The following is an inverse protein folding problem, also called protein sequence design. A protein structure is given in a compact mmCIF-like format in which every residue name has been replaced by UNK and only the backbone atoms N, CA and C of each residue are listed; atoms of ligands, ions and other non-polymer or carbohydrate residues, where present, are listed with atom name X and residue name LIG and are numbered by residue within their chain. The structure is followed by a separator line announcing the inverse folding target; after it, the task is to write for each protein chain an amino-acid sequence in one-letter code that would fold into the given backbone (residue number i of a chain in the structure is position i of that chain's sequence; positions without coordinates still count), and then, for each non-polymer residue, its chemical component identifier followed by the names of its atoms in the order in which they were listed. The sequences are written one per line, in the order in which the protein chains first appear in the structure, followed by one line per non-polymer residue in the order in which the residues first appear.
data_IF_858965228129
#
_entry.id   IF_858965228129
#
_cell.length_a   1.000
_cell.length_b   1.000
_cell.length_c   1.000
_cell.angle_alpha   90.00
_cell.angle_beta   90.00
_cell.angle_gamma   90.00
#
_symmetry.space_group_name_H-M   'P 1'
#
loop_
_entity.id
_entity.type
_entity.pdbx_description
1 polymer ?
#
# COMPACT_ATOMS: atom_id res chain seq x y z
N UNK A 1 7.79 11.77 -11.28
CA UNK A 1 5.96 12.45 -12.32
C UNK A 1 5.52 12.64 -11.48
N UNK A 2 5.04 11.63 -10.38
CA UNK A 2 3.50 12.09 -9.43
C UNK A 2 4.03 12.33 -8.00
N UNK A 3 5.09 12.38 -8.12
CA UNK A 3 5.55 13.01 -6.40
C UNK A 3 4.60 14.06 -6.04
N UNK A 4 4.71 15.23 -6.47
CA UNK A 4 4.73 16.41 -6.22
C UNK A 4 2.32 16.27 -5.85
N UNK A 5 1.81 15.78 -6.74
CA UNK A 5 0.73 15.54 -6.81
C UNK A 5 0.53 14.77 -5.38
N UNK A 6 0.98 13.90 -5.45
CA UNK A 6 0.87 13.01 -4.07
C UNK A 6 1.11 13.63 -2.89
N UNK A 7 1.82 14.15 -2.84
CA UNK A 7 2.63 15.34 -1.94
C UNK A 7 1.37 15.87 -1.31
N UNK A 8 0.67 16.75 -2.43
CA UNK A 8 0.07 17.54 -2.24
C UNK A 8 -1.38 17.41 -1.59
N UNK A 9 -1.84 16.17 -2.25
CA UNK A 9 -3.00 15.09 -1.86
C UNK A 9 -2.94 14.83 -1.04
N UNK A 10 -1.72 14.44 -0.07
CA UNK A 10 -1.47 13.83 1.61
C UNK A 10 -1.13 15.00 2.70
N UNK A 11 -0.81 16.13 1.82
CA UNK A 11 -0.78 17.43 2.82
C UNK A 11 -2.14 17.77 3.17
N UNK A 12 -3.09 17.52 2.26
CA UNK A 12 -4.58 17.90 2.20
C UNK A 12 -5.33 16.98 2.99
N UNK A 13 -4.85 15.69 3.77
CA UNK A 13 -5.39 14.81 4.42
C UNK A 13 -5.55 15.55 6.26
N UNK A 14 -5.11 16.62 6.77
CA UNK A 14 -4.34 17.05 8.28
C UNK A 14 -3.27 16.18 8.58
N UNK A 15 -3.55 15.44 9.90
CA UNK A 15 -2.48 14.95 10.14
C UNK A 15 -2.77 13.65 10.31
N UNK A 16 -2.49 12.54 9.17
CA UNK A 16 -3.01 11.10 9.28
C UNK A 16 -1.53 10.51 10.22
N UNK A 17 -1.99 9.37 10.94
CA UNK A 17 -0.77 8.99 11.97
C UNK A 17 0.01 8.31 11.07
N UNK A 18 -0.64 7.42 9.96
CA UNK A 18 0.32 6.59 9.18
C UNK A 18 -0.69 6.72 7.41
N UNK A 19 0.38 6.85 6.49
CA UNK A 19 -0.10 6.70 5.06
C UNK A 19 0.31 5.14 4.24
N UNK A 20 -0.82 5.13 3.77
CA UNK A 20 -1.04 3.81 3.14
C UNK A 20 -0.74 4.23 1.43
N UNK A 21 0.29 3.47 1.32
CA UNK A 21 0.77 3.98 -0.25
C UNK A 21 0.57 2.66 -1.45
N UNK A 22 0.05 2.58 -2.24
CA UNK A 22 0.32 1.82 -3.60
C UNK A 22 1.28 2.06 -4.37
N UNK A 23 2.62 1.51 -3.70
CA UNK A 23 3.96 1.45 -3.62
C UNK A 23 4.66 0.87 -2.78
N UNK A 24 6.35 0.24 -3.30
CA UNK A 24 7.09 0.12 -2.74
C UNK A 24 7.69 0.97 -1.73
N UNK A 25 8.65 -0.12 -0.81
CA UNK A 25 9.02 0.95 0.26
C UNK A 25 11.00 0.89 0.06
N UNK A 26 11.96 0.13 0.63
CA UNK A 26 13.18 -0.24 0.17
C UNK A 26 13.51 -0.67 -1.22
N UNK A 27 12.23 -2.05 -1.14
CA UNK A 27 12.07 -2.83 -2.62
C UNK A 27 11.92 -1.70 -3.74
N UNK A 28 13.13 -1.48 -4.26
CA UNK A 28 13.82 -0.27 -5.28
C UNK A 28 15.04 -0.60 -5.82
N UNK A 29 15.43 -0.42 -7.02
CA UNK A 29 16.68 -0.46 -7.20
C UNK A 29 17.71 0.55 -6.54
N UNK A 30 17.06 1.60 -5.62
CA UNK A 30 18.03 2.39 -5.43
C UNK A 30 17.51 2.20 -4.20
N UNK A 31 17.27 1.62 -3.75
CA UNK A 31 16.69 1.56 -2.03
C UNK A 31 15.71 2.86 -1.42
N UNK A 32 14.69 3.32 -2.95
CA UNK A 32 14.41 4.76 -2.35
C UNK A 32 12.65 4.31 -3.51
N UNK A 33 12.25 3.59 -2.71
CA UNK A 33 10.36 3.39 -3.41
C UNK A 33 9.96 4.54 -2.87
N UNK A 34 8.94 4.54 -3.77
CA UNK A 34 7.97 5.94 -3.42
C UNK A 34 7.12 5.97 -2.55
N UNK A 35 6.91 4.80 -1.35
CA UNK A 35 6.33 4.76 -0.14
C UNK A 35 7.39 5.52 1.14
N UNK A 36 8.68 5.26 0.99
CA UNK A 36 9.41 5.78 1.56
C UNK A 36 10.14 7.09 1.23
N UNK A 37 9.84 7.04 0.14
CA UNK A 37 10.26 8.71 -0.58
C UNK A 37 9.33 10.17 0.39
N UNK A 38 8.25 9.47 -0.08
CA UNK A 38 7.02 10.55 0.06
C UNK A 38 7.07 10.80 1.70
N UNK A 39 7.13 9.64 2.58
CA UNK A 39 7.33 9.83 4.00
C UNK A 39 8.18 10.41 4.45
N UNK A 40 9.83 10.14 3.84
CA UNK A 40 10.55 11.23 3.62
C UNK A 40 10.19 12.91 3.74
N UNK A 41 10.10 13.17 2.44
CA UNK A 41 9.66 13.98 1.81
C UNK A 41 8.72 15.12 3.04
N UNK A 42 7.41 14.59 3.19
CA UNK A 42 6.52 14.59 4.15
C UNK A 42 6.31 14.70 5.41
N UNK A 43 7.79 13.96 6.33
CA UNK A 43 7.91 13.88 7.41
C UNK A 43 6.49 12.85 7.92
N UNK A 44 5.82 11.80 7.49
CA UNK A 44 4.84 11.38 7.74
C UNK A 44 5.15 9.60 7.94
N UNK A 45 4.88 9.11 8.60
CA UNK A 45 4.75 7.32 8.75
C UNK A 45 4.10 7.03 7.67
N UNK A 46 4.97 6.30 6.86
CA UNK A 46 4.13 5.50 5.56
C UNK A 46 4.56 3.66 5.61
N UNK A 47 3.41 3.10 4.84
CA UNK A 47 3.60 1.55 4.67
C UNK A 47 2.86 1.57 3.38
N UNK A 48 3.77 0.92 2.95
CA UNK A 48 3.76 0.44 1.15
C UNK A 48 3.21 -1.00 1.04
N UNK A 49 1.88 -0.67 0.22
CA UNK A 49 1.35 -2.06 0.17
C UNK A 49 0.98 -2.15 -1.29
N UNK A 50 1.91 -3.52 -2.16
CA UNK A 50 1.41 -3.89 -3.37
C UNK A 50 0.52 -5.04 -3.95
N UNK A 51 0.57 -5.25 -5.36
CA UNK A 51 0.29 -6.83 -5.58
C UNK A 51 1.68 -7.62 -5.73
N UNK A 52 2.55 -7.18 -6.22
CA UNK A 52 3.87 -8.21 -6.27
C UNK A 52 5.01 -7.34 -5.63
N UNK A 53 6.20 -7.98 -5.19
CA UNK A 53 7.30 -7.19 -5.11
C UNK A 53 7.92 -6.98 -6.15
N UNK A 54 9.13 -5.75 -6.29
CA UNK A 54 9.83 -5.17 -7.28
C UNK A 54 10.52 -6.10 -7.98
N UNK A 55 11.88 -5.82 -6.52
CA UNK A 55 12.84 -6.53 -6.39
C UNK A 55 13.09 -7.72 -5.36
N UNK A 56 12.03 -7.81 -4.41
CA UNK A 56 12.63 -8.42 -3.35
C UNK A 56 11.86 -9.75 -3.47
N UNK A 57 12.35 -10.99 -2.74
CA UNK A 57 11.74 -11.93 -3.13
C UNK A 57 11.27 -13.10 -1.55
N UNK A 58 10.96 -14.08 -1.65
CA UNK A 58 10.10 -14.65 -0.65
C UNK A 58 9.02 -15.01 -1.12
N UNK A 59 8.57 -16.90 -0.02
CA UNK A 59 7.54 -17.60 -0.62
C UNK A 59 6.16 -16.56 -0.02
N UNK A 60 5.18 -17.51 -0.48
CA UNK A 60 3.96 -16.91 -0.19
C UNK A 60 3.74 -17.19 1.03
N UNK A 61 2.67 -16.89 2.09
CA UNK A 61 2.59 -17.54 3.03
C UNK A 61 1.62 -18.69 3.73
N UNK A 62 1.03 -19.19 4.03
CA UNK A 62 -0.09 -19.97 4.46
C UNK A 62 -1.51 -19.30 4.26
N UNK A 63 -2.32 -20.49 3.78
CA UNK A 63 -3.85 -19.86 3.36
C UNK A 63 -4.64 -18.91 3.75
N UNK A 64 -4.47 -18.72 4.97
CA UNK A 64 -4.93 -18.46 6.25
C UNK A 64 -5.28 -17.03 6.39
N UNK A 65 -6.10 -16.53 6.41
CA UNK A 65 -6.26 -15.12 6.85
C UNK A 65 -5.45 -14.67 8.05
N UNK A 66 -4.27 -13.69 7.63
CA UNK A 66 -3.47 -12.98 8.47
C UNK A 66 -2.07 -13.89 8.35
N UNK A 67 -2.42 -14.87 7.83
CA UNK A 67 -0.55 -15.55 7.58
C UNK A 67 0.52 -14.73 6.74
N UNK A 68 1.52 -14.62 7.26
CA UNK A 68 2.46 -13.70 6.33
C UNK A 68 4.09 -14.36 6.50
N UNK A 69 4.92 -14.04 5.29
CA UNK A 69 6.02 -14.21 5.48
C UNK A 69 6.92 -13.16 4.55
N UNK A 70 8.18 -13.64 4.69
CA UNK A 70 8.87 -12.46 4.86
C UNK A 70 9.42 -11.93 3.51
N UNK A 71 9.80 -11.03 3.06
CA UNK A 71 10.35 -10.65 1.50
C UNK A 71 11.40 -9.90 1.98
N UNK A 72 12.82 -10.53 1.15
CA UNK A 72 14.04 -10.15 1.64
C UNK A 72 14.75 -9.44 0.21
N UNK A 73 15.34 -8.30 0.24
CA UNK A 73 16.32 -7.73 -0.73
C UNK A 73 17.67 -8.05 -0.85
N UNK A 74 18.42 -9.11 -0.75
CA UNK A 74 19.61 -9.73 -0.55
C UNK A 74 19.51 -10.45 0.67
N UNK A 75 20.16 -9.72 1.92
CA UNK A 75 20.22 -10.19 3.14
C UNK A 75 19.31 -9.58 4.20
N UNK A 76 19.01 -8.00 3.75
CA UNK A 76 17.33 -7.54 4.44
C UNK A 76 16.37 -7.74 4.59
N UNK A 77 15.62 -8.07 5.24
CA UNK A 77 13.89 -8.22 4.99
C UNK A 77 13.53 -6.43 4.39
N UNK A 78 12.55 -6.55 3.92
CA UNK A 78 12.15 -5.07 3.65
C UNK A 78 10.82 -4.74 3.35
N UNK A 79 10.22 -6.15 3.95
CA UNK A 79 8.79 -6.11 3.80
C UNK A 79 7.95 -7.69 4.05
N UNK A 80 6.78 -7.98 3.86
CA UNK A 80 6.10 -9.31 4.23
C UNK A 80 5.34 -9.84 2.97
N UNK A 81 5.26 -10.75 2.82
CA UNK A 81 3.37 -11.01 2.00
C UNK A 81 2.91 -11.28 3.09
N UNK A 82 1.62 -10.66 3.01
CA UNK A 82 0.51 -10.57 4.34
C UNK A 82 -0.74 -11.22 3.39
N UNK A 83 -1.67 -12.57 3.93
CA UNK A 83 -2.65 -12.87 3.47
C UNK A 83 -3.82 -11.87 4.17
N UNK A 84 -4.42 -11.45 3.15
CA UNK A 84 -5.22 -10.46 4.03
C UNK A 84 -6.91 -10.65 3.53
N UNK A 85 -6.80 -11.87 2.82
CA UNK A 85 -8.38 -12.84 3.23
C UNK A 85 -7.95 -14.33 2.43
N UNK A 86 -8.28 -14.66 3.42
CA UNK A 86 -7.87 -16.42 3.23
C UNK A 86 -8.69 -17.00 1.55
N UNK A 87 -7.59 -17.84 1.47
CA UNK A 87 -7.50 -18.28 -0.15
C UNK A 87 -7.06 -17.25 -1.11
N UNK A 88 -7.12 -16.39 -1.11
CA UNK A 88 -6.75 -14.89 -1.99
C UNK A 88 -5.32 -14.75 -2.39
N UNK A 89 -4.87 -14.30 -3.63
CA UNK A 89 -3.48 -13.83 -3.09
C UNK A 89 -2.86 -12.96 -2.45
N UNK A 90 -1.89 -13.22 -1.82
CA UNK A 90 -1.31 -12.61 -0.50
C UNK A 90 -1.17 -10.84 -1.01
N UNK A 91 -0.67 -10.02 -0.37
CA UNK A 91 -0.40 -8.71 -0.53
C UNK A 91 1.30 -8.36 -0.57
N UNK A 92 1.87 -7.82 -0.83
CA UNK A 92 3.49 -7.82 -0.61
C UNK A 92 2.97 -5.89 0.48
N UNK A 93 3.31 -5.92 1.71
CA UNK A 93 3.59 -5.06 2.62
C UNK A 93 5.09 -5.00 2.73
N UNK A 94 5.61 -3.48 2.69
CA UNK A 94 6.66 -2.59 2.86
C UNK A 94 6.78 -1.71 4.02
N UNK A 95 7.67 -2.20 4.63
CA UNK A 95 8.08 -0.52 5.23
C UNK A 95 8.96 0.35 4.55
N UNK A 96 7.81 1.40 4.84
CA UNK A 96 8.13 3.11 4.23
C UNK A 96 9.27 3.85 5.04
N UNK A 97 8.42 5.30 6.00
CA UNK A 97 9.25 5.72 6.50
C UNK A 97 8.43 5.85 7.56
N UNK A 98 9.72 5.67 8.82
CA UNK A 98 9.60 5.65 9.84
C UNK A 98 8.64 4.38 10.88
N UNK A 99 8.16 3.46 10.12
CA UNK A 99 8.38 2.18 10.32
C UNK A 99 9.14 0.84 9.77
N UNK A 100 8.55 -0.23 10.64
CA UNK A 100 9.20 -1.02 10.00
C UNK A 100 8.02 -2.67 9.62
N UNK A 101 8.45 -3.87 9.56
CA UNK A 101 7.95 -4.67 8.88
C UNK A 101 6.68 -4.84 9.73
N UNK A 102 7.38 -5.32 11.12
CA UNK A 102 6.40 -5.84 11.74
C UNK A 102 5.75 -4.45 12.02
N UNK A 103 5.22 -3.51 12.59
CA UNK A 103 3.85 -1.87 12.14
C UNK A 103 3.73 -2.14 10.81
N UNK A 104 4.26 -2.41 9.48
CA UNK A 104 3.61 -2.12 8.71
C UNK A 104 2.41 -3.11 8.31
N UNK A 105 2.21 -4.73 8.55
CA UNK A 105 1.48 -5.57 9.04
C UNK A 105 0.86 -5.54 9.40
N UNK A 106 1.07 -5.21 10.62
CA UNK A 106 -0.16 -4.80 11.69
C UNK A 106 -0.58 -3.41 11.28
N UNK A 107 -0.39 -2.65 10.87
CA UNK A 107 -0.94 -1.08 10.23
C UNK A 107 -1.97 -1.82 8.98
N UNK A 108 -1.64 -2.51 7.98
CA UNK A 108 -2.10 -3.37 6.84
C UNK A 108 -3.55 -4.34 7.41
N UNK A 109 -3.17 -5.27 8.90
CA UNK A 109 -3.81 -6.06 9.07
C UNK A 109 -5.46 -5.11 9.48
N UNK A 110 -5.37 -4.12 10.68
CA UNK A 110 -6.57 -3.36 10.81
C UNK A 110 -6.77 -2.23 9.89
N UNK A 111 -5.94 -2.25 8.75
CA UNK A 111 -6.77 -1.44 7.44
C UNK A 111 -7.35 -2.55 7.08
N UNK A 112 -7.88 -3.56 7.01
CA UNK A 112 -8.15 -4.52 6.10
C UNK A 112 -9.95 -5.01 6.73
N UNK A 113 -10.95 -4.31 6.12
CA UNK A 113 -12.22 -4.79 6.26
C UNK A 113 -13.21 -5.47 5.04
N UNK A 114 -13.40 -6.69 5.34
CA UNK A 114 -14.35 -6.93 4.33
C UNK A 114 -13.86 -7.62 2.69
N UNK A 115 -12.78 -6.99 2.09
CA UNK A 115 -11.95 -6.88 1.17
C UNK A 115 -10.75 -7.33 1.20
N UNK A 116 -9.70 -7.68 0.03
CA UNK A 116 -8.55 -7.94 -0.21
C UNK A 116 -7.47 -6.61 0.44
N UNK A 117 -8.01 -5.92 -0.35
CA UNK A 117 -7.25 -4.22 -0.68
C UNK A 117 -8.04 -3.23 0.84
N UNK A 118 -6.38 -2.86 2.07
CA UNK A 118 -6.45 -2.30 3.08
C UNK A 118 -7.94 -1.19 2.44
N UNK A 119 -8.47 -0.68 3.49
CA UNK A 119 -9.63 0.19 3.05
C UNK A 119 -9.29 2.07 2.37
N UNK A 120 -8.11 2.17 3.06
CA UNK A 120 -7.79 3.74 2.77
C UNK A 120 -7.41 3.22 1.05
N UNK A 121 -6.62 2.29 0.72
CA UNK A 121 -6.21 2.42 -0.83
C UNK A 121 -7.29 2.07 -1.57
N UNK A 122 -7.96 1.34 -1.06
CA UNK A 122 -9.51 1.18 -1.56
C UNK A 122 -10.31 2.54 -2.28
N UNK A 123 -10.77 3.26 -0.98
CA UNK A 123 -11.43 4.64 -1.06
C UNK A 123 -10.22 5.46 -2.25
N UNK A 124 -9.21 5.57 -1.61
CA UNK A 124 -8.30 6.62 -2.70
C UNK A 124 -8.82 6.02 -4.08
N UNK A 125 -8.61 4.60 -4.58
CA UNK A 125 -8.73 3.84 -5.42
C UNK A 125 -10.13 4.61 -6.49
N UNK A 126 -11.18 4.53 -5.57
CA UNK A 126 -12.64 4.89 -5.84
C UNK A 126 -12.85 6.16 -6.00
N UNK A 127 -12.08 7.14 -5.31
CA UNK A 127 -11.98 8.35 -5.00
C UNK A 127 -11.54 9.19 -6.90
N UNK A 128 -9.90 8.43 -6.80
CA UNK A 128 -9.64 8.95 -8.08
C UNK A 128 -10.60 8.14 -9.60
N UNK A 129 -10.85 7.24 -9.41
CA UNK A 129 -11.76 6.79 -10.76
C UNK A 129 -13.13 7.72 -11.10
N UNK A 130 -13.39 7.97 -9.69
CA UNK A 130 -14.44 9.10 -9.39
C UNK A 130 -14.10 10.47 -10.00
N UNK A 131 -12.82 10.76 -9.49
CA UNK A 131 -12.55 12.14 -10.18
C UNK A 131 -11.90 12.22 -11.63
N UNK A 132 -11.60 11.16 -12.44
CA UNK A 132 -11.05 10.85 -13.64
C UNK A 132 -12.72 10.64 -14.67
N UNK A 133 -13.49 10.15 -14.13
CA UNK A 133 -14.58 10.03 -14.60
C UNK A 133 -15.21 11.59 -15.33
N UNK A 134 -15.32 12.37 -13.79
CA UNK A 134 -15.44 13.90 -14.27
C UNK A 134 -14.87 14.68 -14.77
N UNK A 135 -13.56 14.02 -14.57
CA UNK A 135 -12.65 15.49 -15.82
C UNK A 135 -12.99 14.75 -17.06
N UNK A 136 -13.30 13.42 -17.46
CA UNK A 136 -13.32 12.85 -19.16
C UNK A 136 -15.13 13.53 -19.46
N UNK A 137 -15.60 14.16 -18.71
CA UNK A 137 -17.33 14.24 -18.98
C UNK A 137 -17.96 12.75 -19.33
N UNK A 138 -17.93 11.71 -18.49
CA UNK A 138 -18.38 10.55 -18.60
C UNK A 138 -19.09 10.90 -17.40
N UNK A 139 -20.23 10.18 -17.16
CA UNK A 139 -21.51 9.86 -15.89
C UNK A 139 -20.56 8.98 -14.69
N UNK A 140 -20.82 9.11 -13.83
CA UNK A 140 -20.03 7.55 -12.90
C UNK A 140 -21.05 7.18 -13.10
N UNK A 141 -20.63 5.81 -13.44
CA UNK A 141 -21.12 4.38 -13.42
C UNK A 141 -21.38 4.01 -12.24
N UNK A 142 -23.60 4.36 -12.05
CA UNK A 142 -23.52 3.54 -10.94
C UNK A 142 -23.63 1.80 -11.31
N UNK A 143 -22.13 1.30 -10.33
CA UNK A 143 -22.33 -0.42 -10.47
C UNK A 143 -22.71 -0.21 -8.94
N UNK A 144 -24.48 -0.07 -8.97
CA UNK A 144 -24.80 -1.53 -7.99
C UNK A 144 -24.04 -2.60 -8.44
N UNK A 145 -23.19 -3.67 -7.92
CA UNK A 145 -22.64 -5.21 -8.09
C UNK A 145 -24.10 -6.18 -7.36
N UNK A 146 -24.75 -7.00 -7.80
CA UNK A 146 -25.58 -7.63 -7.37
C UNK A 146 -24.51 -8.34 -6.20
#
# INVERSE_FOLDING_TARGET
REGPTLAAAIAALGSPDVVLVDATGRDHPRGAGLALHLGAVLNVPTVGVTHRPLLAQGAWPLEERGASSPLVLGSTEVGAWLRTSAHARPLAVHAGWRTDVATAVDVVRHCVAGARTPEPLRQARIAARVARARAEGAPPEDRRIP
#
